data_IF_576120595878
#
_entry.id   IF_576120595878
#
_cell.length_a   1.000
_cell.length_b   1.000
_cell.length_c   1.000
_cell.angle_alpha   90.00
_cell.angle_beta   90.00
_cell.angle_gamma   90.00
#
_symmetry.space_group_name_H-M   'P 1'
#
loop_
_entity.id
_entity.type
_entity.pdbx_description
1 polymer ?
#
# COMPACT_ATOMS: atom_id res chain seq x y z
N UNK A 1 15.22 1.10 -13.47
CA UNK A 1 14.60 0.58 -12.18
C UNK A 1 15.69 0.82 -11.34
N UNK A 2 15.18 0.96 -10.02
CA UNK A 2 15.40 1.68 -8.54
C UNK A 2 16.32 0.11 -8.01
N UNK A 3 17.29 0.02 -7.57
CA UNK A 3 17.90 -1.19 -6.85
C UNK A 3 16.95 -1.55 -5.65
N UNK A 4 17.25 -3.24 -4.95
CA UNK A 4 16.88 -4.07 -4.22
C UNK A 4 16.35 -3.26 -2.91
N UNK A 5 17.49 -2.41 -2.26
CA UNK A 5 17.55 -1.74 -1.11
C UNK A 5 16.51 -0.31 -1.68
N UNK A 6 16.49 0.45 -2.56
CA UNK A 6 15.67 1.68 -2.41
C UNK A 6 14.20 1.21 -2.81
N UNK A 7 14.20 0.35 -3.73
CA UNK A 7 12.97 -0.65 -3.18
C UNK A 7 12.33 -0.30 -2.08
N UNK A 8 12.90 -1.27 -0.70
CA UNK A 8 12.62 -1.50 0.58
C UNK A 8 12.61 -0.11 1.70
N UNK A 9 13.25 0.78 0.61
CA UNK A 9 13.20 1.52 1.43
C UNK A 9 11.52 2.63 1.50
N UNK A 10 11.10 2.32 -0.29
CA UNK A 10 10.37 3.20 -0.58
C UNK A 10 8.71 2.58 0.18
N UNK A 11 9.09 1.36 0.09
CA UNK A 11 7.89 0.40 0.84
C UNK A 11 8.15 0.92 2.39
N UNK A 12 8.87 0.61 3.22
CA UNK A 12 9.08 1.36 4.63
C UNK A 12 7.89 2.44 4.79
N UNK A 13 8.65 3.15 3.81
CA UNK A 13 8.04 4.78 3.93
C UNK A 13 6.51 4.89 4.08
N UNK A 14 6.13 4.05 2.60
CA UNK A 14 4.83 3.97 2.77
C UNK A 14 4.27 3.03 3.42
N UNK A 15 4.64 2.21 4.22
CA UNK A 15 4.18 1.29 4.90
C UNK A 15 3.98 2.30 6.48
N UNK A 16 5.01 3.46 6.73
CA UNK A 16 5.15 3.87 7.96
C UNK A 16 3.61 4.85 7.64
N UNK A 17 2.81 5.53 6.29
CA UNK A 17 2.04 5.99 6.22
C UNK A 17 1.00 5.51 6.36
N UNK A 18 0.94 3.93 5.93
CA UNK A 18 -0.44 3.52 5.91
C UNK A 18 -0.65 2.94 7.91
N UNK A 19 0.44 2.76 8.45
CA UNK A 19 0.25 2.12 9.70
C UNK A 19 0.60 2.77 10.85
N UNK A 20 1.33 3.81 10.48
CA UNK A 20 1.75 4.70 11.80
C UNK A 20 3.63 4.04 12.32
N UNK A 21 3.77 2.75 11.49
CA UNK A 21 4.86 2.40 12.20
C UNK A 21 5.96 1.27 11.04
N UNK A 22 7.15 1.07 11.60
CA UNK A 22 7.59 1.11 10.67
C UNK A 22 8.32 -0.58 11.04
N UNK A 23 7.45 -1.24 11.78
CA UNK A 23 7.80 -2.68 12.68
C UNK A 23 6.89 -3.89 11.07
N UNK A 24 7.60 -4.69 10.70
CA UNK A 24 6.87 -5.81 9.76
C UNK A 24 6.16 -6.56 10.51
N UNK A 25 4.80 -5.88 11.37
CA UNK A 25 4.13 -6.73 12.52
C UNK A 25 2.62 -6.68 11.15
N UNK A 26 2.36 -7.88 11.66
CA UNK A 26 0.50 -7.37 11.17
C UNK A 26 0.57 -8.75 9.69
N UNK A 27 1.04 -9.07 9.52
CA UNK A 27 1.10 -10.40 8.43
C UNK A 27 -0.40 -11.58 9.05
N UNK A 28 -0.45 -11.51 10.65
CA UNK A 28 -1.52 -12.47 11.44
C UNK A 28 -2.56 -11.62 11.39
N UNK A 29 -2.68 -10.08 11.60
CA UNK A 29 -4.08 -9.54 11.88
C UNK A 29 -5.38 -9.72 10.94
N UNK A 30 -6.17 -10.23 11.63
CA UNK A 30 -7.49 -10.39 10.72
C UNK A 30 -8.67 -9.93 11.48
N UNK A 31 -9.11 -9.57 10.91
CA UNK A 31 -10.44 -8.41 11.40
C UNK A 31 -12.06 -8.27 10.46
N UNK A 32 -12.78 -7.93 11.04
CA UNK A 32 -13.76 -8.23 10.40
C UNK A 32 -14.30 -6.02 10.59
N UNK A 33 -14.56 -5.40 9.81
CA UNK A 33 -14.65 -4.09 10.20
C UNK A 33 -15.87 -3.68 9.80
N UNK A 34 -16.86 -2.40 10.40
CA UNK A 34 -18.34 -2.41 10.39
C UNK A 34 -18.28 -1.43 8.92
N UNK A 35 -17.18 -1.18 8.07
CA UNK A 35 -17.50 -0.77 6.43
C UNK A 35 -17.75 -1.48 5.65
N UNK A 36 -18.14 -2.73 5.29
CA UNK A 36 -19.08 -3.58 4.77
C UNK A 36 -18.26 -4.18 3.72
N UNK A 37 -16.58 -3.72 3.94
CA UNK A 37 -15.32 -4.46 3.38
C UNK A 37 -14.68 -6.35 3.53
N UNK A 38 -15.78 -6.72 4.64
CA UNK A 38 -16.03 -8.24 5.20
C UNK A 38 -14.63 -8.27 5.92
N UNK A 39 -13.65 -9.36 5.79
CA UNK A 39 -12.54 -9.58 6.33
C UNK A 39 -11.77 -8.70 6.11
N UNK A 40 -10.64 -7.92 6.89
CA UNK A 40 -9.52 -7.28 6.51
C UNK A 40 -8.17 -8.00 7.09
N UNK A 41 -7.32 -8.69 5.88
CA UNK A 41 -6.33 -9.54 6.83
C UNK A 41 -4.94 -9.22 6.41
N UNK A 42 -3.86 -9.48 7.23
CA UNK A 42 -2.67 -9.12 6.93
C UNK A 42 -2.22 -8.09 7.18
N UNK A 43 -0.59 -7.75 6.45
CA UNK A 43 0.41 -6.25 6.68
C UNK A 43 -0.55 -5.56 5.39
N UNK A 44 -1.39 -5.61 4.38
CA UNK A 44 -1.62 -5.08 3.14
C UNK A 44 -3.18 -5.08 3.64
N UNK A 45 -4.11 -5.29 4.74
CA UNK A 45 -5.33 -5.11 4.68
C UNK A 45 -6.41 -6.14 3.56
N UNK A 46 -5.51 -7.16 2.69
CA UNK A 46 -6.32 -8.10 1.94
C UNK A 46 -7.79 -8.14 2.52
N UNK A 47 -8.74 -7.72 1.68
CA UNK A 47 -10.11 -8.23 1.64
C UNK A 47 -11.15 -9.03 0.88
N UNK A 48 -11.76 -9.81 1.47
CA UNK A 48 -12.10 -10.51 0.71
C UNK A 48 -13.47 -10.25 -0.41
N UNK A 49 -14.13 -8.64 -0.14
CA UNK A 49 -15.07 -8.16 -1.05
C UNK A 49 -14.26 -6.64 -2.07
N UNK A 50 -13.45 -7.01 -2.11
CA UNK A 50 -12.10 -6.63 -3.07
C UNK A 50 -11.55 -7.49 -3.83
N UNK A 51 -11.48 -8.60 -3.36
CA UNK A 51 -11.06 -10.24 -4.31
C UNK A 51 -9.32 -10.49 -3.54
N UNK A 52 -9.05 -9.31 -2.71
CA UNK A 52 -7.38 -9.65 -2.49
C UNK A 52 -7.31 -10.57 -1.56
N UNK A 53 -8.47 -11.25 -0.55
CA UNK A 53 -7.77 -12.03 0.29
C UNK A 53 -8.01 -13.38 -0.41
N UNK A 54 -8.52 -13.59 -1.21
CA UNK A 54 -8.99 -15.28 -1.70
C UNK A 54 -7.64 -15.32 -2.81
N UNK A 55 -7.25 -14.12 -3.49
CA UNK A 55 -5.87 -14.74 -4.02
C UNK A 55 -4.67 -14.73 -2.94
N UNK A 56 -4.83 -14.16 -2.35
CA UNK A 56 -3.90 -14.39 -0.55
C UNK A 56 -3.80 -15.82 -0.69
N UNK A 57 -4.62 -16.44 0.12
CA UNK A 57 -5.31 -17.89 0.14
C UNK A 57 -4.91 -19.04 -0.86
N UNK A 58 -5.36 -18.46 -2.04
CA UNK A 58 -5.40 -19.73 -2.91
C UNK A 58 -3.37 -19.63 -3.63
N UNK A 59 -2.95 -18.66 -3.40
CA UNK A 59 -1.32 -17.99 -3.27
C UNK A 59 -0.75 -19.05 -2.62
N UNK A 60 -1.05 -18.79 -1.32
CA UNK A 60 -0.91 -19.61 -0.17
C UNK A 60 -0.90 -21.33 -0.12
N UNK A 61 -2.11 -21.65 -0.65
CA UNK A 61 -1.98 -22.96 -0.96
C UNK A 61 -1.27 -23.61 -2.17
N UNK A 62 -1.27 -22.67 -3.49
CA UNK A 62 -0.44 -23.28 -4.64
C UNK A 62 1.41 -23.01 -3.86
N UNK A 63 1.70 -22.53 -2.76
CA UNK A 63 3.11 -22.55 -2.40
C UNK A 63 3.23 -23.63 -1.14
N UNK A 64 2.15 -24.50 -1.28
CA UNK A 64 2.60 -25.59 -0.31
C UNK A 64 2.05 -25.08 1.34
N UNK A 65 1.51 -24.25 1.28
CA UNK A 65 1.07 -23.82 2.71
C UNK A 65 -0.48 -24.56 3.31
N UNK A 66 -0.58 -25.25 4.57
CA UNK A 66 -1.06 -26.52 5.10
C UNK A 66 -1.97 -25.85 6.37
N UNK A 67 -1.92 -24.41 7.07
CA UNK A 67 -2.74 -23.93 7.74
C UNK A 67 -4.36 -23.56 7.29
N UNK A 68 -4.55 -23.60 6.09
CA UNK A 68 -5.62 -23.27 5.18
C UNK A 68 -5.97 -24.10 4.62
N UNK A 69 -7.44 -24.47 4.11
CA UNK A 69 -7.64 -25.18 3.10
C UNK A 69 -8.86 -24.82 2.02
N UNK A 70 -8.86 -25.52 0.74
CA UNK A 70 -10.14 -25.40 -0.33
C UNK A 70 -11.33 -24.78 0.70
N UNK A 71 -11.65 -24.96 1.83
CA UNK A 71 -12.82 -25.31 2.59
C UNK A 71 -12.61 -23.47 2.89
N UNK A 72 -11.30 -22.62 3.67
CA UNK A 72 -11.75 -21.42 3.72
C UNK A 72 -11.48 -20.68 2.32
N UNK A 73 -11.05 -21.22 1.30
CA UNK A 73 -11.07 -20.41 0.19
C UNK A 73 -12.70 -20.41 -0.31
N UNK A 74 -12.93 -21.77 -0.41
CA UNK A 74 -14.83 -21.55 -0.79
C UNK A 74 -15.46 -20.35 -0.06
N UNK A 75 -15.56 -20.38 1.37
CA UNK A 75 -16.29 -19.50 2.25
C UNK A 75 -15.75 -18.24 2.13
N UNK A 76 -14.45 -17.70 1.73
CA UNK A 76 -14.44 -16.61 0.70
C UNK A 76 -14.51 -16.09 -0.14
N UNK A 77 -15.10 -16.35 -0.99
CA UNK A 77 -15.26 -16.69 -2.82
C UNK A 77 -17.07 -17.02 -2.53
N UNK A 78 -17.83 -17.13 -1.45
CA UNK A 78 -18.85 -17.16 -1.41
C UNK A 78 -19.93 -16.09 -1.75
N UNK A 79 -21.03 -15.25 -2.42
CA UNK A 79 -21.74 -14.48 -2.78
C UNK A 79 -21.76 -13.70 -1.68
N UNK A 80 -22.30 -12.16 -2.17
CA UNK A 80 -22.42 -10.72 -1.53
C UNK A 80 -23.21 -11.16 -0.24
N UNK A 81 -24.06 -12.40 0.06
CA UNK A 81 -24.94 -12.60 0.78
C UNK A 81 -24.22 -12.98 2.13
N UNK A 82 -23.03 -13.58 2.03
CA UNK A 82 -22.11 -13.75 3.13
C UNK A 82 -22.06 -12.51 4.02
N UNK A 83 -22.85 -12.28 4.94
CA UNK A 83 -22.48 -10.90 5.67
C UNK A 83 -21.46 -11.49 6.75
N UNK A 84 -20.25 -10.68 6.48
CA UNK A 84 -19.20 -10.57 8.11
C UNK A 84 -19.91 -9.51 9.20
N UNK A 85 -20.55 -9.64 9.58
CA UNK A 85 -20.97 -8.63 10.72
C UNK A 85 -20.30 -9.11 12.22
N UNK A 86 -19.25 -7.94 12.72
CA UNK A 86 -18.67 -8.09 13.70
C UNK A 86 -19.27 -8.27 15.30
N UNK A 87 -20.17 -7.74 15.45
CA UNK A 87 -21.11 -8.30 16.07
C UNK A 87 -21.56 -9.49 16.18
N UNK A 88 -22.37 -10.28 15.13
CA UNK A 88 -22.55 -11.48 15.02
C UNK A 88 -22.01 -12.55 14.48
N UNK A 89 -20.40 -13.17 14.51
CA UNK A 89 -19.96 -14.25 13.75
C UNK A 89 -20.54 -15.41 14.26
N UNK A 90 -20.54 -16.34 13.26
CA UNK A 90 -21.09 -17.67 13.59
C UNK A 90 -19.39 -18.41 14.20
N UNK A 91 -20.03 -19.66 14.30
CA UNK A 91 -18.63 -20.68 14.55
C UNK A 91 -17.98 -21.00 13.92
N UNK A 92 -18.20 -20.86 12.61
CA UNK A 92 -16.81 -21.06 11.34
C UNK A 92 -16.37 -19.65 10.70
N UNK A 93 -17.41 -18.42 10.82
CA UNK A 93 -16.44 -17.24 10.67
C UNK A 93 -15.03 -17.36 11.39
N UNK A 94 -15.73 -17.24 12.80
CA UNK A 94 -14.68 -17.39 13.98
C UNK A 94 -13.54 -18.22 13.69
N UNK A 95 -13.60 -19.16 13.44
CA UNK A 95 -12.33 -20.59 12.94
C UNK A 95 -12.02 -19.97 12.06
N UNK A 96 -12.14 -19.51 10.72
CA UNK A 96 -11.81 -18.67 9.54
C UNK A 96 -10.55 -17.65 10.11
N UNK A 97 -11.28 -16.63 11.07
CA UNK A 97 -10.42 -15.72 11.68
C UNK A 97 -9.20 -16.17 12.28
N UNK A 98 -9.42 -17.27 12.86
CA UNK A 98 -8.58 -18.05 14.15
C UNK A 98 -7.44 -18.74 13.36
N UNK A 99 -7.77 -18.96 11.91
CA UNK A 99 -6.97 -20.02 11.20
C UNK A 99 -5.78 -19.23 10.73
N UNK A 100 -6.86 -18.17 9.87
CA UNK A 100 -5.95 -16.80 9.51
C UNK A 100 -5.03 -16.17 10.34
N UNK A 101 -5.23 -15.80 11.38
CA UNK A 101 -4.38 -15.63 12.16
C UNK A 101 -2.78 -16.31 12.35
N UNK A 102 -3.69 -17.93 12.75
CA UNK A 102 -2.07 -18.29 13.09
C UNK A 102 -1.68 -18.49 11.60
N UNK A 103 -1.97 -18.22 10.23
CA UNK A 103 -1.37 -18.23 9.42
C UNK A 103 -0.87 -17.19 8.90
N UNK A 104 -0.67 -16.00 9.69
CA UNK A 104 0.51 -14.89 9.21
C UNK A 104 1.43 -15.37 9.92
N UNK A 105 1.63 -15.83 11.35
CA UNK A 105 3.11 -16.91 11.40
C UNK A 105 3.66 -17.42 10.39
N UNK A 106 3.39 -18.25 9.40
CA UNK A 106 3.83 -18.72 8.10
C UNK A 106 4.95 -17.78 7.61
N UNK A 107 5.91 -18.75 7.14
CA UNK A 107 6.33 -17.43 5.88
C UNK A 107 6.07 -17.95 4.67
N UNK A 108 5.37 -18.88 4.37
CA UNK A 108 4.96 -19.07 2.58
C UNK A 108 3.51 -18.38 2.91
N UNK A 109 2.59 -17.60 4.02
CA UNK A 109 1.72 -16.96 4.32
C UNK A 109 1.93 -15.72 4.17
N UNK A 110 3.28 -15.15 4.12
CA UNK A 110 4.01 -13.86 4.19
C UNK A 110 4.57 -13.74 3.15
N UNK A 111 4.77 -15.13 2.48
CA UNK A 111 5.79 -14.81 0.95
C UNK A 111 4.27 -14.52 -0.02
N UNK A 112 3.01 -14.95 0.29
CA UNK A 112 1.94 -14.84 -0.48
C UNK A 112 1.28 -14.03 -0.56
N UNK A 113 1.00 -13.17 0.85
CA UNK A 113 0.51 -11.85 1.00
C UNK A 113 1.37 -10.73 0.40
N UNK A 114 2.82 -10.69 0.02
CA UNK A 114 3.89 -9.85 0.04
C UNK A 114 3.41 -9.89 -1.64
N UNK A 115 3.62 -11.22 -2.71
CA UNK A 115 3.46 -11.13 -3.98
C UNK A 115 2.55 -10.72 -4.68
N UNK A 116 1.13 -11.16 -3.84
CA UNK A 116 -0.36 -10.13 -4.27
C UNK A 116 -0.11 -8.59 -4.10
N UNK A 117 0.08 -8.10 -2.94
CA UNK A 117 0.83 -7.28 -2.80
C UNK A 117 1.72 -6.45 -4.02
N UNK A 118 2.73 -6.83 -4.05
CA UNK A 118 3.39 -6.70 -5.29
C UNK A 118 2.66 -6.75 -7.01
N UNK A 119 1.78 -7.55 -6.82
CA UNK A 119 0.91 -7.70 -8.04
C UNK A 119 -0.06 -6.35 -8.13
N UNK A 120 -0.43 -5.91 -7.33
CA UNK A 120 -1.86 -4.65 -7.24
C UNK A 120 -1.02 -3.95 -7.30
N UNK A 121 0.29 -3.43 -6.36
CA UNK A 121 0.42 -1.77 -5.98
C UNK A 121 2.03 -2.05 -6.91
N UNK A 122 3.22 -2.39 -6.43
CA UNK A 122 3.91 -2.10 -6.89
C UNK A 122 4.39 -2.57 -8.20
N UNK A 123 3.89 -3.60 -8.93
CA UNK A 123 4.26 -3.19 -10.43
C UNK A 123 3.11 -2.49 -11.62
N UNK A 124 2.03 -2.11 -10.78
CA UNK A 124 1.56 -1.12 -11.47
C UNK A 124 2.03 0.62 -11.04
N UNK A 125 2.61 0.73 -9.94
CA UNK A 125 3.55 1.81 -9.93
C UNK A 125 5.23 1.43 -10.63
N UNK A 126 5.61 0.60 -10.65
CA UNK A 126 7.22 0.93 -11.35
C UNK A 126 6.50 0.98 -12.08
N UNK A 127 5.36 0.26 -13.35
CA UNK A 127 5.70 0.80 -14.93
C UNK A 127 5.40 2.25 -15.23
N UNK A 128 4.49 2.97 -14.08
CA UNK A 128 4.40 4.20 -14.50
C UNK A 128 5.66 5.03 -14.08
N UNK A 129 6.01 4.31 -13.32
CA UNK A 129 7.35 5.13 -13.03
C UNK A 129 8.81 4.88 -14.02
N UNK A 130 8.40 3.96 -14.76
CA UNK A 130 9.79 3.69 -15.99
C UNK A 130 8.99 4.43 -17.06
N UNK A 131 7.60 4.51 -17.62
CA UNK A 131 6.84 4.87 -18.50
C UNK A 131 7.58 6.42 -18.61
N UNK A 132 7.16 7.25 -17.12
CA UNK A 132 7.75 8.74 -16.97
C UNK A 132 9.24 8.94 -17.03
N UNK A 133 10.09 7.69 -16.99
CA UNK A 133 11.47 7.55 -16.86
C UNK A 133 11.89 8.43 -15.68
N UNK A 134 11.47 7.65 -14.73
CA UNK A 134 12.04 8.26 -13.15
C UNK A 134 13.45 7.54 -12.61
N UNK A 135 14.11 8.42 -12.36
CA UNK A 135 15.60 7.56 -11.59
C UNK A 135 15.44 7.76 -10.42
N UNK A 136 15.13 8.72 -9.51
CA UNK A 136 15.32 9.00 -8.36
C UNK A 136 14.54 7.93 -7.14
N UNK A 137 14.90 7.44 -6.10
CA UNK A 137 13.99 6.73 -5.56
C UNK A 137 13.12 7.47 -4.68
N UNK A 138 13.18 8.47 -4.26
CA UNK A 138 11.92 9.64 -3.57
C UNK A 138 10.98 9.60 -4.81
N UNK A 139 11.65 9.71 -6.45
CA UNK A 139 10.07 10.09 -7.32
C UNK A 139 9.31 8.49 -7.51
N UNK A 140 10.05 7.51 -6.86
CA UNK A 140 9.27 6.07 -7.26
C UNK A 140 8.60 5.87 -6.17
N UNK A 141 8.96 6.71 -4.74
CA UNK A 141 7.92 6.93 -3.53
C UNK A 141 6.93 7.80 -4.02
N UNK A 142 6.77 8.64 -4.76
CA UNK A 142 5.66 9.39 -5.26
C UNK A 142 4.61 8.99 -5.90
N UNK A 143 5.12 8.05 -7.04
CA UNK A 143 4.57 6.91 -7.67
C UNK A 143 3.71 6.04 -6.97
N UNK A 144 4.65 5.51 -6.17
CA UNK A 144 4.24 4.10 -4.94
C UNK A 144 2.91 4.98 -4.27
N UNK A 145 3.23 5.63 -3.38
CA UNK A 145 2.50 6.12 -2.40
C UNK A 145 0.90 6.68 -3.13
N UNK A 146 1.15 6.81 -4.36
CA UNK A 146 -0.17 7.64 -5.30
C UNK A 146 -1.37 6.36 -5.67
N UNK A 147 -0.49 5.17 -6.16
CA UNK A 147 -1.29 4.05 -6.56
C UNK A 147 -1.78 3.56 -5.54
N UNK A 148 -0.93 3.24 -4.34
CA UNK A 148 -1.76 2.91 -3.19
C UNK A 148 -3.03 3.16 -2.40
N UNK A 149 -2.24 4.66 -2.15
CA UNK A 149 -3.54 5.63 -1.41
C UNK A 149 -4.86 6.26 -2.51
N UNK A 150 -4.66 6.36 -3.74
CA UNK A 150 -5.48 6.89 -4.93
C UNK A 150 -5.55 6.03 -6.00
N UNK A 151 -5.27 4.96 -6.23
CA UNK A 151 -5.43 3.69 -6.89
C UNK A 151 -5.12 3.82 -8.23
N UNK A 152 -4.56 2.99 -9.03
CA UNK A 152 -3.82 3.07 -10.28
C UNK A 152 -3.94 4.52 -10.74
N UNK A 153 -5.22 5.03 -11.11
CA UNK A 153 -5.39 5.83 -11.54
C UNK A 153 -4.85 7.19 -10.70
N UNK A 154 -4.30 7.07 -9.91
CA UNK A 154 -3.82 8.67 -9.14
C UNK A 154 -3.46 9.91 -9.75
N UNK A 155 -2.07 9.02 -10.30
CA UNK A 155 -1.00 9.71 -11.02
C UNK A 155 -1.80 10.66 -11.97
N UNK A 156 -2.27 9.27 -12.90
CA UNK A 156 -2.82 10.53 -14.12
C UNK A 156 -3.97 11.33 -13.47
N UNK A 157 -4.80 11.54 -12.16
CA UNK A 157 -5.66 12.28 -12.10
C UNK A 157 -5.04 13.47 -11.66
N UNK A 158 -3.68 13.60 -11.18
CA UNK A 158 -2.89 14.65 -10.30
C UNK A 158 -1.91 15.33 -11.83
N UNK A 159 -1.92 14.75 -12.79
CA UNK A 159 -0.66 14.88 -13.98
C UNK A 159 -1.13 16.46 -14.29
N UNK A 160 -3.02 16.60 -14.69
CA UNK A 160 -3.29 17.74 -15.75
C UNK A 160 -3.18 19.21 -15.04
N UNK A 161 -2.90 18.62 -13.34
CA UNK A 161 -2.51 20.12 -12.55
C UNK A 161 -1.29 20.72 -12.36
N UNK A 162 -0.76 20.95 -13.37
CA UNK A 162 0.69 21.52 -13.41
C UNK A 162 1.53 21.21 -14.61
N UNK A 163 1.91 21.96 -15.11
CA UNK A 163 2.95 22.63 -16.46
C UNK A 163 4.11 21.65 -16.55
N UNK A 164 4.49 20.98 -15.47
CA UNK A 164 6.28 20.58 -15.65
C UNK A 164 5.73 19.36 -16.21
N UNK A 165 6.89 19.19 -17.46
CA UNK A 165 6.96 17.78 -18.38
C UNK A 165 7.84 16.71 -17.66
N UNK A 166 7.63 15.75 -17.73
CA UNK A 166 8.31 14.45 -17.10
C UNK A 166 9.34 13.96 -17.93
N UNK A 167 11.04 13.37 -17.55
CA UNK A 167 11.99 13.03 -17.94
C UNK A 167 11.20 12.12 -19.70
N UNK A 168 10.64 11.56 -19.41
CA UNK A 168 10.13 11.15 -20.71
C UNK A 168 9.80 11.92 -22.12
N UNK A 169 9.48 13.05 -21.23
CA UNK A 169 8.79 14.18 -22.86
C UNK A 169 9.71 15.30 -22.94
N UNK A 170 11.42 15.11 -22.25
CA UNK A 170 12.31 16.39 -22.00
C UNK A 170 12.24 17.13 -20.65
N UNK A 171 11.70 16.94 -20.16
CA UNK A 171 11.74 17.17 -18.58
C UNK A 171 12.77 17.22 -17.67
N UNK A 172 12.85 17.99 -16.75
CA UNK A 172 13.47 17.69 -15.54
C UNK A 172 12.88 16.91 -14.28
N UNK A 173 13.16 15.84 -13.92
CA UNK A 173 12.47 15.28 -13.23
C UNK A 173 12.38 15.95 -11.35
N UNK A 174 13.12 16.55 -11.24
CA UNK A 174 13.10 17.29 -9.63
C UNK A 174 12.37 18.14 -9.81
N UNK A 175 12.16 18.80 -10.89
CA UNK A 175 11.25 20.17 -10.92
C UNK A 175 9.49 19.40 -11.41
N UNK A 176 9.37 18.17 -12.08
CA UNK A 176 8.09 17.66 -12.03
C UNK A 176 7.79 16.84 -10.93
N UNK A 177 8.83 16.40 -10.00
CA UNK A 177 8.06 15.64 -9.15
C UNK A 177 7.88 17.05 -7.35
N UNK A 178 8.78 17.63 -7.68
CA UNK A 178 8.58 19.07 -7.05
C UNK A 178 6.84 19.34 -6.98
N UNK A 179 6.53 19.49 -8.71
CA UNK A 179 4.87 20.15 -9.09
C UNK A 179 3.93 19.21 -8.96
N UNK A 180 4.09 17.90 -9.02
CA UNK A 180 3.11 16.62 -8.67
C UNK A 180 3.33 16.86 -7.67
N UNK A 181 3.90 16.89 -6.23
CA UNK A 181 3.75 16.85 -4.97
C UNK A 181 2.61 18.01 -4.52
N UNK A 182 3.26 18.83 -5.19
CA UNK A 182 2.65 20.41 -4.91
C UNK A 182 1.17 20.45 -5.30
N UNK A 183 0.85 19.78 -6.39
CA UNK A 183 -0.50 19.56 -6.68
C UNK A 183 -1.40 18.66 -6.35
N UNK A 184 -0.48 17.51 -5.03
CA UNK A 184 -1.27 16.43 -4.90
C UNK A 184 -1.73 16.73 -3.74
N UNK A 185 -0.59 17.47 -2.99
CA UNK A 185 -0.62 18.26 -1.82
C UNK A 185 -2.20 19.66 -1.52
N UNK A 186 -2.21 20.15 -2.34
CA UNK A 186 -3.69 21.19 -2.82
C UNK A 186 -4.97 20.01 -2.91
N UNK A 187 -4.48 19.20 -3.68
CA UNK A 187 -6.31 17.84 -3.61
C UNK A 187 -6.52 17.36 -2.87
N UNK A 188 -5.55 17.13 -2.31
CA UNK A 188 -5.55 15.86 -0.68
C UNK A 188 -6.04 17.34 -0.21
N UNK A 189 -5.43 18.34 0.45
CA UNK A 189 -6.31 19.38 1.20
C UNK A 189 -7.87 19.55 0.86
N UNK A 190 -7.91 20.22 -0.66
CA UNK A 190 -9.03 20.44 -0.75
C UNK A 190 -10.28 19.06 -1.06
N UNK A 191 -10.01 18.12 -0.68
CA UNK A 191 -11.07 17.24 -1.32
C UNK A 191 -12.54 17.34 -0.42
N UNK A 192 -13.53 16.74 -0.94
CA UNK A 192 -14.86 16.96 -0.45
C UNK A 192 -14.35 15.96 1.20
N UNK A 193 -14.13 14.81 1.14
CA UNK A 193 -14.40 13.61 1.71
C UNK A 193 -12.96 14.21 2.98
N UNK A 194 -13.25 14.30 4.13
CA UNK A 194 -12.29 14.46 5.36
C UNK A 194 -11.54 13.64 5.44
N UNK A 195 -11.86 12.06 5.74
CA UNK A 195 -10.70 11.43 5.80
C UNK A 195 -9.56 11.25 4.58
N UNK A 196 -10.01 11.72 2.99
CA UNK A 196 -8.92 11.80 2.54
C UNK A 196 -8.27 13.44 3.19
N UNK A 197 -8.18 14.63 3.25
CA UNK A 197 -7.61 15.66 3.57
C UNK A 197 -7.03 15.66 4.69
N UNK A 198 -7.38 14.42 5.73
CA UNK A 198 -6.69 13.81 6.78
C UNK A 198 -5.42 13.32 6.05
N UNK A 199 -5.36 13.06 5.06
CA UNK A 199 -3.78 12.25 4.57
C UNK A 199 -3.16 13.41 3.95
N UNK A 200 -2.87 14.50 3.79
CA UNK A 200 -2.16 15.44 3.15
C UNK A 200 -0.73 15.38 4.04
N UNK A 201 -0.70 14.98 4.99
CA UNK A 201 0.43 14.40 5.70
C UNK A 201 1.51 14.10 4.70
N UNK A 202 1.05 13.19 3.87
CA UNK A 202 2.36 11.87 3.11
C UNK A 202 2.87 13.38 2.13
N UNK A 203 2.24 14.22 1.84
CA UNK A 203 2.69 15.28 1.21
C UNK A 203 3.60 16.32 1.91
N UNK A 204 3.05 16.17 3.42
CA UNK A 204 4.20 17.04 3.62
C UNK A 204 5.51 16.30 3.69
N UNK A 205 5.56 15.00 4.69
CA UNK A 205 6.34 13.79 4.23
C UNK A 205 7.43 14.21 3.09
N UNK A 206 7.03 13.55 2.28
CA UNK A 206 7.86 14.02 0.91
C UNK A 206 7.78 15.78 0.52
N UNK A 207 7.48 16.00 0.84
CA UNK A 207 8.33 17.74 0.70
C UNK A 207 9.50 17.62 1.72
N UNK A 208 9.37 17.44 2.87
CA UNK A 208 10.58 17.68 3.83
C UNK A 208 11.93 16.86 2.86
N UNK A 209 11.32 15.01 2.57
CA UNK A 209 12.88 14.60 2.34
C UNK A 209 13.14 15.31 0.95
N UNK A 210 12.22 15.99 -0.28
CA UNK A 210 12.97 16.92 -1.15
C UNK A 210 13.63 18.03 -0.99
N UNK A 211 13.29 18.86 0.48
CA UNK A 211 13.95 19.94 1.00
C UNK A 211 15.09 19.95 1.64
N UNK A 212 14.94 18.53 2.08
CA UNK A 212 16.47 17.92 2.79
C UNK A 212 17.42 17.39 1.68
N UNK A 213 17.24 17.23 0.03
CA UNK A 213 17.60 16.42 -0.40
C UNK A 213 18.13 14.85 -0.72
N UNK A 214 16.92 14.27 -0.26
CA UNK A 214 17.07 12.80 0.04
C UNK A 214 16.84 12.01 -0.93
N UNK A 215 17.14 12.49 -2.35
CA UNK A 215 15.98 11.62 -3.65
C UNK A 215 16.83 10.49 -3.68
N UNK A 216 18.10 10.05 -3.07
CA UNK A 216 18.48 8.82 -3.06
C UNK A 216 17.85 7.77 -2.02
N UNK A 217 16.82 8.54 -0.90
CA UNK A 217 16.44 7.54 0.18
C UNK A 217 17.26 6.84 0.57
N UNK A 218 18.49 7.61 0.75
CA UNK A 218 19.70 6.59 1.65
C UNK A 218 19.69 6.71 2.79
N UNK A 219 19.39 5.51 3.79
CA UNK A 219 19.44 4.83 5.07
C UNK A 219 20.80 5.78 6.23
N UNK A 220 20.46 6.28 6.93
CA UNK A 220 18.98 6.42 7.51
C UNK A 220 18.06 7.48 7.23
N UNK A 221 16.67 7.15 6.94
CA UNK A 221 16.11 8.23 6.89
C UNK A 221 15.00 8.53 7.80
N UNK A 222 15.76 9.72 8.63
CA UNK A 222 14.24 9.86 9.72
C UNK A 222 12.86 11.06 8.95
N UNK A 223 11.76 10.46 9.35
CA UNK A 223 10.77 11.03 9.34
C UNK A 223 10.19 12.00 9.91
N UNK A 224 9.87 13.16 9.39
CA UNK A 224 9.18 14.36 10.59
C UNK A 224 7.97 13.62 10.82
N UNK A 225 7.07 15.27 11.42
CA UNK A 225 5.53 14.77 12.13
C UNK A 225 4.61 14.49 10.59
N UNK A 226 4.23 13.69 10.97
CA UNK A 226 3.39 12.91 12.51
C UNK A 226 4.08 11.92 13.10
N UNK A 227 5.42 11.75 11.93
CA UNK A 227 6.09 10.19 12.35
C UNK A 227 7.53 10.77 13.17
N UNK A 228 7.71 12.09 13.74
CA UNK A 228 8.73 12.37 14.21
C UNK A 228 9.49 10.98 15.41
N UNK A 229 10.46 10.59 15.11
CA UNK A 229 11.27 9.82 16.00
C UNK A 229 11.66 8.24 15.63
N UNK A 230 10.22 8.14 13.76
CA UNK A 230 10.87 6.89 12.82
C UNK A 230 11.99 7.43 12.35
N UNK A 231 12.98 6.46 12.10
CA UNK A 231 14.04 6.10 11.22
C UNK A 231 13.90 5.17 10.25
N UNK A 232 14.58 4.93 9.23
CA UNK A 232 14.25 4.16 8.35
C UNK A 232 15.95 3.86 8.03
#
# INVERSE_FOLDING_TARGET
>A
MIGADARRMVERIVQVFETGSASDSGYGVAAVLRDGAGISYGRHQCTDRAGSLDHVVMLYLDLGGELLDGDVLRMLQRDESTQWDPGNLTRDQRDILDRLEQAGADPIMREAQDRVFDVHYWQPAARQALDLRLAHPLSWLVIYDSTIHSGPHGVARIRPRFPALPPSRGGDERVWVKQYVAARRLWLATHRLEAVRRTVYRMDVIEHLIDHDHWRLLSPVSLPRPFAGVTL
#
